data_IF_888448418599
#
_entry.id   IF_888448418599
#
_cell.length_a   1.000
_cell.length_b   1.000
_cell.length_c   1.000
_cell.angle_alpha   90.00
_cell.angle_beta   90.00
_cell.angle_gamma   90.00
#
_symmetry.space_group_name_H-M   'P 1'
#
loop_
_entity.id
_entity.type
_entity.pdbx_description
1 polymer ?
#
# COMPACT_ATOMS: atom_id res chain seq x y z
N UNK A 1 9.34 -9.38 -4.28
CA UNK A 1 8.26 -8.44 -3.94
C UNK A 1 8.59 -7.68 -2.70
N UNK A 2 8.33 -9.09 -1.60
CA UNK A 2 8.09 -8.32 -0.38
C UNK A 2 9.76 -7.90 0.16
N UNK A 3 11.00 -8.85 -0.20
CA UNK A 3 12.20 -8.07 -0.09
C UNK A 3 12.61 -6.22 -0.56
N UNK A 4 11.55 -5.76 -1.06
CA UNK A 4 11.62 -4.55 -1.86
C UNK A 4 10.82 -3.39 -1.06
N UNK A 5 9.88 -4.00 -0.11
CA UNK A 5 9.15 -2.96 0.39
C UNK A 5 10.11 -2.51 1.56
N UNK A 6 10.08 -1.78 1.68
CA UNK A 6 10.62 -0.95 3.16
C UNK A 6 9.81 1.09 3.24
N UNK A 7 10.14 1.35 4.23
CA UNK A 7 9.33 3.05 4.47
C UNK A 7 10.01 3.93 3.26
N UNK A 8 9.05 4.38 2.84
CA UNK A 8 9.26 5.20 1.19
C UNK A 8 8.67 4.58 0.10
N UNK A 9 8.69 3.36 0.22
CA UNK A 9 8.00 2.82 -0.74
C UNK A 9 6.71 2.97 -1.34
N UNK A 10 6.44 3.25 -2.58
CA UNK A 10 4.95 3.09 -2.99
C UNK A 10 4.67 2.17 -3.55
N UNK A 11 3.13 1.16 -3.20
CA UNK A 11 3.01 0.38 -4.08
C UNK A 11 1.51 0.11 -4.46
N UNK A 12 1.05 -0.64 -5.01
CA UNK A 12 -0.39 -0.22 -6.28
C UNK A 12 -1.21 -1.31 -5.18
N UNK A 13 -2.07 -1.09 -4.58
CA UNK A 13 -2.91 -1.85 -3.43
C UNK A 13 -4.18 -2.00 -4.36
N UNK A 14 -4.46 -2.97 -4.58
CA UNK A 14 -5.72 -4.14 -5.51
C UNK A 14 -7.19 -3.01 -5.14
N UNK A 15 -7.71 -2.99 -5.99
CA UNK A 15 -9.24 -2.67 -5.72
C UNK A 15 -10.17 -4.14 -4.98
N UNK A 16 -10.71 -3.74 -3.38
CA UNK A 16 -11.38 -4.40 -2.59
C UNK A 16 -12.68 -3.85 -2.64
N UNK A 17 -14.00 -4.28 -1.85
CA UNK A 17 -14.77 -3.78 -1.30
C UNK A 17 -15.38 -2.93 -2.85
N UNK A 18 -15.56 -1.57 -2.12
CA UNK A 18 -15.69 -0.14 -3.03
C UNK A 18 -14.88 0.32 -3.11
N UNK A 19 -13.85 0.71 -2.73
CA UNK A 19 -12.12 1.03 -2.40
C UNK A 19 -11.83 0.44 -4.28
N UNK A 20 -11.39 1.83 -5.20
CA UNK A 20 -10.86 1.52 -6.29
C UNK A 20 -8.88 0.86 -6.01
N UNK A 21 -8.62 0.88 -6.87
CA UNK A 21 -6.98 0.49 -7.04
C UNK A 21 -6.76 1.89 -6.96
N UNK A 22 -5.74 1.80 -6.11
CA UNK A 22 -4.80 3.33 -5.50
C UNK A 22 -3.09 2.90 -4.73
N UNK A 23 -2.67 4.11 -4.45
CA UNK A 23 -1.32 4.27 -4.23
C UNK A 23 -1.25 4.33 -3.29
N UNK A 24 -0.16 3.51 -2.25
CA UNK A 24 -0.26 3.61 -0.89
C UNK A 24 1.57 3.82 -0.61
N UNK A 25 1.69 4.85 0.18
CA UNK A 25 2.98 5.16 1.01
C UNK A 25 3.72 3.92 1.59
N UNK A 26 4.55 3.36 2.14
CA UNK A 26 4.61 2.53 3.09
C UNK A 26 5.40 3.43 4.30
N UNK A 27 4.99 3.30 5.30
CA UNK A 27 6.35 3.69 6.89
C UNK A 27 6.34 3.09 7.41
N UNK A 28 6.14 1.95 7.34
CA UNK A 28 6.62 0.58 7.88
C UNK A 28 6.56 -0.93 7.21
N UNK A 29 7.25 -1.69 7.89
CA UNK A 29 6.57 -3.34 7.58
C UNK A 29 7.02 -4.17 8.50
N UNK A 30 6.07 -4.84 8.60
CA UNK A 30 6.13 -5.80 9.67
C UNK A 30 5.92 -7.28 9.16
N UNK A 31 5.96 -8.58 9.83
CA UNK A 31 5.97 -9.57 9.03
C UNK A 31 5.11 -10.33 8.29
N UNK A 32 3.15 -9.86 8.58
CA UNK A 32 2.46 -10.33 7.62
C UNK A 32 1.29 -8.78 6.91
N UNK A 33 1.79 -7.64 7.42
CA UNK A 33 1.62 -6.36 6.16
C UNK A 33 2.45 -5.20 7.00
N UNK A 34 1.85 -4.31 6.15
CA UNK A 34 2.55 -2.81 5.85
C UNK A 34 1.76 -1.87 6.62
N UNK A 35 2.47 -0.63 7.06
CA UNK A 35 2.01 0.76 7.65
C UNK A 35 1.94 1.61 6.63
N UNK A 36 0.67 2.57 7.01
CA UNK A 36 1.70 3.59 5.78
C UNK A 36 -0.03 4.61 5.73
N UNK A 37 0.13 5.55 4.42
CA UNK A 37 -1.54 6.23 3.82
C UNK A 37 -1.13 5.64 2.68
N UNK A 38 -2.66 6.22 2.11
CA UNK A 38 -2.71 6.08 0.30
C UNK A 38 -2.53 7.26 0.06
N UNK A 39 -2.04 7.60 -1.24
CA UNK A 39 -1.82 8.97 -1.86
C UNK A 39 -2.65 9.30 -3.00
N UNK A 40 -3.46 8.29 -3.15
CA UNK A 40 -4.85 8.53 -4.08
C UNK A 40 -5.95 7.57 -3.39
N UNK A 41 -7.16 7.35 -4.06
CA UNK A 41 -8.66 7.01 -4.04
C UNK A 41 -8.99 7.55 -2.94
N UNK A 42 -10.35 6.87 -2.25
CA UNK A 42 -11.37 7.35 -1.22
C UNK A 42 -10.44 7.22 -0.26
N UNK A 43 -9.59 6.54 0.41
CA UNK A 43 -8.86 6.90 1.78
C UNK A 43 -7.51 7.42 1.26
N UNK A 44 -7.51 8.75 0.49
CA UNK A 44 -6.19 9.36 0.35
C UNK A 44 -5.75 9.95 1.76
N UNK A 45 -4.60 10.32 2.18
CA UNK A 45 -4.19 11.00 3.60
C UNK A 45 -4.56 10.02 4.83
N UNK A 46 -5.69 9.44 5.01
CA UNK A 46 -5.88 8.27 6.00
C UNK A 46 -5.46 6.50 5.21
N UNK A 47 -4.64 5.23 5.85
CA UNK A 47 -5.14 4.10 5.52
C UNK A 47 -4.42 3.78 6.75
N UNK A 48 -4.85 2.17 7.20
CA UNK A 48 -4.32 1.21 7.88
C UNK A 48 -3.31 0.36 7.58
N UNK A 49 -3.74 -1.18 7.70
CA UNK A 49 -2.06 -2.22 7.58
C UNK A 49 -2.84 -3.02 6.88
N UNK A 50 -2.59 -2.16 5.28
CA UNK A 50 -2.60 -3.43 4.13
C UNK A 50 -2.15 -4.97 4.08
N UNK A 51 -2.71 -5.75 4.07
CA UNK A 51 -2.02 -7.31 4.17
C UNK A 51 -0.97 -7.32 2.83
N UNK A 52 0.61 -8.03 2.80
CA UNK A 52 0.99 -7.98 1.61
C UNK A 52 0.23 -8.77 0.46
N UNK A 53 -0.97 -9.45 0.30
CA UNK A 53 -1.82 -10.29 -0.10
C UNK A 53 -2.41 -8.82 -1.36
N UNK A 54 -2.78 -7.58 -0.77
CA UNK A 54 -3.64 -6.26 -1.44
C UNK A 54 -2.57 -5.57 -2.32
N UNK A 55 -1.05 -5.83 -2.14
CA UNK A 55 -0.09 -5.27 -3.24
C UNK A 55 -0.05 -6.10 -4.49
N UNK A 56 0.08 -5.30 -5.36
CA UNK A 56 -0.42 -6.06 -6.79
C UNK A 56 1.38 -5.43 -7.56
N UNK A 57 1.87 -4.29 -7.21
CA UNK A 57 2.71 -3.63 -8.29
C UNK A 57 3.58 -2.85 -6.98
N UNK A 58 4.96 -2.46 -7.22
CA UNK A 58 6.06 -1.67 -7.09
C UNK A 58 5.14 -0.37 -8.20
N UNK A 59 4.77 0.86 -7.11
CA UNK A 59 4.92 1.87 -8.33
C UNK A 59 6.10 2.61 -8.13
N UNK A 60 6.83 2.04 -9.58
CA UNK A 60 8.06 3.25 -10.08
C UNK A 60 7.62 4.64 -10.75
N UNK A 61 7.68 5.75 -9.80
CA UNK A 61 7.22 6.78 -10.61
C UNK A 61 7.98 7.21 -11.54
#
# INVERSE_FOLDING_TARGET
MKQLLKEGTVVVIRAFDDVPEHLFRISEVHEDCVTGYAITGPLAGEYGEPSFDLIVNIHEG
#
